data_IF_770730363722
#
_entry.id   IF_770730363722
#
_cell.length_a   1.000
_cell.length_b   1.000
_cell.length_c   1.000
_cell.angle_alpha   90.00
_cell.angle_beta   90.00
_cell.angle_gamma   90.00
#
_symmetry.space_group_name_H-M   'P 1'
#
loop_
_entity.id
_entity.type
_entity.pdbx_description
1 polymer ?
#
# COMPACT_ATOMS: atom_id res chain seq x y z
N UNK A 1 -12.61 15.49 50.30
CA UNK A 1 -13.41 16.23 49.15
C UNK A 1 -12.30 16.56 48.35
N UNK A 2 -12.47 16.10 46.72
CA UNK A 2 -11.70 16.30 45.70
C UNK A 2 -12.60 17.73 45.26
N UNK A 3 -11.75 18.63 44.87
CA UNK A 3 -12.09 19.71 44.61
C UNK A 3 -12.43 19.73 43.28
N UNK A 4 -13.62 20.30 42.53
CA UNK A 4 -13.99 19.90 41.26
C UNK A 4 -12.91 20.18 40.03
N UNK A 5 -11.76 21.10 40.85
CA UNK A 5 -10.88 21.25 40.01
C UNK A 5 -9.91 20.28 39.36
N UNK A 6 -9.29 19.11 40.41
CA UNK A 6 -8.95 17.97 40.55
C UNK A 6 -10.30 16.86 39.63
N UNK A 7 -11.22 16.98 39.68
CA UNK A 7 -12.03 15.79 39.32
C UNK A 7 -11.30 15.87 37.66
N UNK A 8 -11.75 17.20 37.30
CA UNK A 8 -11.58 17.58 36.07
C UNK A 8 -10.07 17.45 35.42
N UNK A 9 -9.09 17.49 36.50
CA UNK A 9 -7.90 17.29 35.55
C UNK A 9 -7.99 15.74 35.46
N UNK A 10 -8.59 14.93 36.74
CA UNK A 10 -8.87 12.99 36.00
C UNK A 10 -9.28 12.52 35.30
N UNK A 11 -10.52 13.44 34.74
CA UNK A 11 -11.05 13.13 33.58
C UNK A 11 -10.35 13.69 32.30
N UNK A 12 -9.62 14.60 32.45
CA UNK A 12 -8.72 15.45 30.93
C UNK A 12 -7.94 14.41 30.67
N UNK A 13 -6.96 13.99 32.06
CA UNK A 13 -5.76 12.42 32.19
C UNK A 13 -6.45 11.33 31.59
N UNK A 14 -7.52 10.76 32.53
CA UNK A 14 -8.07 9.78 32.12
C UNK A 14 -8.22 9.60 30.39
N UNK A 15 -9.16 10.24 29.73
CA UNK A 15 -9.26 11.20 28.29
C UNK A 15 -8.08 10.82 27.07
N UNK A 16 -6.86 11.61 27.81
CA UNK A 16 -6.03 11.58 27.02
C UNK A 16 -4.94 10.27 27.45
N UNK A 17 -5.15 9.50 28.20
CA UNK A 17 -4.65 7.49 28.44
C UNK A 17 -5.52 7.22 27.71
N UNK A 18 -6.76 7.14 27.48
CA UNK A 18 -7.23 6.41 26.61
C UNK A 18 -7.54 6.45 25.56
N UNK A 19 -7.18 7.79 24.60
CA UNK A 19 -6.59 8.01 23.89
C UNK A 19 -5.77 7.49 23.32
N UNK A 20 -4.38 7.75 24.06
CA UNK A 20 -2.92 7.01 23.65
C UNK A 20 -2.95 5.52 23.62
N UNK A 21 -3.94 4.98 24.51
CA UNK A 21 -3.94 3.12 24.21
C UNK A 21 -4.77 3.17 22.91
N UNK A 22 -6.20 3.85 22.75
CA UNK A 22 -6.51 3.66 21.41
C UNK A 22 -5.32 3.58 20.15
N UNK A 23 -4.84 4.70 19.98
CA UNK A 23 -3.64 4.78 18.70
C UNK A 23 -2.75 3.97 18.75
N UNK A 24 -2.39 3.17 20.14
CA UNK A 24 -1.44 2.03 19.89
C UNK A 24 -2.11 1.18 19.54
N UNK A 25 -3.34 0.70 19.99
CA UNK A 25 -4.07 -0.32 19.56
C UNK A 25 -3.99 -0.84 17.85
N UNK A 26 -4.46 0.51 17.45
CA UNK A 26 -4.94 0.85 16.19
C UNK A 26 -3.80 0.67 15.45
N UNK A 27 -2.19 1.13 15.85
CA UNK A 27 -1.16 1.07 15.32
C UNK A 27 -0.36 -0.32 15.09
N UNK A 28 -0.70 -1.03 16.60
CA UNK A 28 -0.62 -2.43 16.76
C UNK A 28 -1.19 -3.87 15.88
N UNK A 29 -2.45 -2.74 15.43
CA UNK A 29 -3.12 -3.61 14.78
C UNK A 29 -3.52 -3.66 13.38
N UNK A 30 -2.47 -2.16 12.50
CA UNK A 30 -2.54 -2.18 11.52
C UNK A 30 -1.79 -3.42 10.85
N UNK A 31 -2.04 -4.19 10.04
CA UNK A 31 -1.49 -5.27 9.17
C UNK A 31 -0.41 -4.74 8.44
N UNK A 32 1.03 -5.34 8.32
CA UNK A 32 1.87 -5.29 7.47
C UNK A 32 1.70 -4.80 6.74
N UNK A 33 2.01 -4.15 5.63
CA UNK A 33 2.15 -3.93 4.39
C UNK A 33 2.89 -4.61 3.70
N UNK A 34 2.40 -5.02 2.32
CA UNK A 34 3.17 -6.12 1.61
C UNK A 34 1.94 -7.62 1.38
N UNK A 35 2.24 -8.04 0.27
CA UNK A 35 1.19 -9.33 -0.03
C UNK A 35 2.16 -10.94 1.19
N UNK A 36 1.02 -11.45 1.27
CA UNK A 36 1.91 -12.79 1.88
C UNK A 36 2.15 -13.89 1.41
N UNK A 37 2.30 -13.65 0.13
CA UNK A 37 3.10 -14.49 -0.98
C UNK A 37 3.17 -13.70 -2.25
N UNK A 38 4.31 -14.54 -3.05
CA UNK A 38 4.82 -13.55 -4.58
C UNK A 38 2.52 -13.97 -5.26
N UNK A 39 2.46 -15.07 -5.44
CA UNK A 39 0.69 -15.31 -5.92
C UNK A 39 -0.05 -14.20 -5.65
N UNK A 40 -0.41 -13.64 -3.78
CA UNK A 40 -0.72 -13.03 -3.56
C UNK A 40 -0.57 -11.55 -3.86
N UNK A 41 0.64 -11.36 -4.05
CA UNK A 41 1.27 -10.02 -4.73
C UNK A 41 0.57 -9.61 -6.08
N UNK A 42 0.74 -10.54 -7.03
CA UNK A 42 0.34 -10.54 -8.06
C UNK A 42 -1.09 -10.02 -8.20
N UNK A 43 -1.91 -10.97 -7.62
CA UNK A 43 -3.48 -10.59 -7.52
C UNK A 43 -4.08 -9.42 -6.86
N UNK A 44 -3.37 -9.16 -6.05
CA UNK A 44 -3.72 -8.27 -5.17
C UNK A 44 -3.19 -6.85 -6.11
N UNK A 45 -2.21 -6.74 -6.90
CA UNK A 45 -1.81 -5.65 -7.80
C UNK A 45 -2.22 -5.72 -8.69
N UNK A 46 -3.01 -6.70 -9.36
CA UNK A 46 -3.66 -6.52 -10.94
C UNK A 46 -5.43 -6.08 -10.30
N UNK A 47 -5.52 -6.56 -9.17
CA UNK A 47 -7.17 -5.79 -8.39
C UNK A 47 -6.40 -4.35 -8.24
N UNK A 48 -5.79 -3.92 -7.65
CA UNK A 48 -6.06 -2.39 -7.08
C UNK A 48 -5.53 -1.80 -8.83
N UNK A 49 -4.62 -2.16 -9.59
CA UNK A 49 -4.48 -1.52 -10.72
C UNK A 49 -6.04 -1.42 -11.87
N UNK A 50 -6.65 -2.65 -11.77
CA UNK A 50 -7.96 -2.72 -12.23
C UNK A 50 -9.38 -1.77 -11.67
N UNK A 51 -9.00 -2.15 -10.53
CA UNK A 51 -10.36 -1.44 -9.74
C UNK A 51 -10.14 0.09 -9.41
N UNK A 52 -8.89 0.69 -9.59
CA UNK A 52 -8.29 1.94 -9.36
C UNK A 52 -8.39 2.21 -8.29
N UNK A 53 -7.97 1.38 -6.98
CA UNK A 53 -8.09 1.21 -5.58
C UNK A 53 -6.91 1.95 -5.30
N UNK A 54 -6.30 2.67 -4.93
CA UNK A 54 -5.52 3.35 -3.93
C UNK A 54 -5.06 3.17 -3.17
N UNK A 55 -6.36 2.55 -2.08
CA UNK A 55 -5.56 2.28 -0.58
C UNK A 55 -4.93 0.92 -1.00
N UNK A 56 -5.93 0.14 -1.85
CA UNK A 56 -4.99 -1.66 -1.80
C UNK A 56 -3.33 -1.63 -2.88
N UNK A 57 -3.48 -0.41 -3.38
CA UNK A 57 -2.08 -0.49 -4.13
C UNK A 57 -1.07 0.10 -3.23
N UNK A 58 -1.50 1.83 -2.19
CA UNK A 58 -0.36 1.93 -1.12
C UNK A 58 -0.21 0.68 -0.40
N UNK A 59 -0.95 -0.25 0.17
CA UNK A 59 -0.42 -1.62 0.82
C UNK A 59 0.35 -2.16 0.32
N UNK A 60 0.50 -2.49 -1.20
CA UNK A 60 1.51 -3.23 -1.98
C UNK A 60 2.90 -2.56 -2.40
N UNK A 61 2.83 -1.02 -2.00
CA UNK A 61 4.16 -0.63 -1.93
C UNK A 61 5.32 -0.21 -1.25
N UNK A 62 6.56 -0.86 -1.52
CA UNK A 62 7.59 -0.46 -1.06
C UNK A 62 8.08 0.77 -1.28
N UNK A 63 7.92 2.07 -0.49
CA UNK A 63 7.92 3.45 -1.32
C UNK A 63 8.40 4.07 0.27
N UNK A 64 9.48 5.38 -0.05
CA UNK A 64 10.52 5.89 0.99
C UNK A 64 9.66 6.59 1.79
N UNK A 65 9.42 6.74 2.94
CA UNK A 65 8.97 7.84 3.93
C UNK A 65 7.14 7.74 3.25
N UNK A 66 6.80 8.90 3.84
CA UNK A 66 5.04 8.97 3.82
C UNK A 66 4.25 9.19 2.97
N UNK A 67 4.75 9.21 1.59
CA UNK A 67 4.70 9.88 0.51
C UNK A 67 3.62 8.99 -0.48
N UNK A 68 3.46 7.39 0.07
CA UNK A 68 2.89 6.26 -0.14
C UNK A 68 1.51 6.69 -1.47
N UNK A 69 1.17 6.88 -0.03
CA UNK A 69 -0.96 7.05 -0.54
C UNK A 69 -1.07 8.15 -1.42
N UNK A 70 -0.14 9.71 -1.64
CA UNK A 70 -0.63 10.55 -2.42
C UNK A 70 0.13 9.76 -3.81
N UNK A 71 1.43 9.04 -3.63
CA UNK A 71 1.82 8.43 -5.12
C UNK A 71 0.49 8.05 -5.51
N UNK A 72 -0.15 6.52 -4.57
CA UNK A 72 -0.95 6.12 -5.34
C UNK A 72 -2.16 6.34 -5.93
N UNK A 73 -2.76 7.14 -4.94
CA UNK A 73 -4.01 8.16 -5.67
C UNK A 73 -3.67 8.89 -6.94
N UNK A 74 -2.62 9.57 -7.14
CA UNK A 74 -2.19 10.19 -8.38
C UNK A 74 -2.14 9.48 -9.04
N UNK A 75 -1.44 7.94 -9.04
CA UNK A 75 -1.17 6.50 -9.87
C UNK A 75 -2.57 6.34 -10.45
N UNK A 76 -3.27 6.03 -9.67
CA UNK A 76 -4.85 5.00 -9.88
C UNK A 76 -5.57 6.39 -10.71
N UNK A 77 -5.48 7.32 -10.44
CA UNK A 77 -6.13 8.96 -11.05
C UNK A 77 -5.98 8.82 -12.71
N UNK A 78 -4.24 8.52 -13.24
CA UNK A 78 -3.42 9.03 -14.00
C UNK A 78 -4.30 7.73 -15.00
N UNK A 79 -4.72 6.70 -14.50
CA UNK A 79 -4.56 5.21 -15.52
C UNK A 79 -6.56 5.59 -15.37
N UNK A 80 -7.31 6.08 -14.59
CA UNK A 80 -8.75 6.65 -14.85
C UNK A 80 -8.55 7.22 -16.48
N UNK A 81 -7.66 8.29 -16.52
CA UNK A 81 -7.76 9.89 -17.30
C UNK A 81 -6.99 9.39 -18.92
N UNK A 82 -6.40 8.06 -18.40
CA UNK A 82 -5.82 7.56 -19.63
C UNK A 82 -6.34 6.40 -20.46
N UNK A 83 -7.73 5.73 -19.39
CA UNK A 83 -8.57 4.97 -19.96
C UNK A 83 -7.90 3.64 -20.28
N UNK A 84 -6.91 3.07 -19.15
CA UNK A 84 -6.65 2.14 -19.44
C UNK A 84 -7.04 0.80 -19.08
N UNK A 85 -7.18 -0.21 -19.90
CA UNK A 85 -7.82 -1.40 -19.84
C UNK A 85 -7.11 -2.03 -19.81
N UNK A 86 -7.88 -3.62 -19.61
CA UNK A 86 -7.37 -4.78 -19.80
C UNK A 86 -5.62 -5.32 -19.31
N UNK A 87 -5.39 -4.56 -18.25
CA UNK A 87 -4.20 -4.96 -17.17
C UNK A 87 -4.07 -6.19 -16.44
N UNK A 88 -3.08 -6.58 -17.19
CA UNK A 88 -2.56 -7.74 -16.53
C UNK A 88 -1.02 -7.65 -16.02
N UNK A 89 -0.56 -8.66 -14.74
CA UNK A 89 0.70 -8.88 -14.06
C UNK A 89 1.40 -9.90 -13.98
N UNK A 90 2.12 -9.89 -14.29
CA UNK A 90 3.49 -10.85 -14.87
C UNK A 90 4.26 -11.20 -13.59
N UNK A 91 4.62 -12.06 -12.98
CA UNK A 91 5.80 -12.18 -11.86
C UNK A 91 6.78 -12.91 -13.18
N UNK A 92 8.03 -12.43 -12.65
CA UNK A 92 9.51 -12.67 -13.38
C UNK A 92 10.10 -12.70 -12.28
N UNK A 93 11.75 -13.77 -12.49
CA UNK A 93 11.53 -15.02 -13.65
C UNK A 93 10.22 -15.91 -13.56
N UNK A 94 9.34 -16.45 -11.61
CA UNK A 94 8.38 -17.42 -11.85
C UNK A 94 7.83 -16.97 -10.61
N UNK A 95 6.95 -17.41 -10.48
CA UNK A 95 5.74 -17.16 -9.01
C UNK A 95 5.93 -17.82 -7.61
N UNK A 96 6.93 -18.06 -7.33
CA UNK A 96 8.15 -18.40 -6.10
C UNK A 96 8.82 -17.43 -5.91
N UNK A 97 10.02 -16.83 -6.65
CA UNK A 97 10.92 -15.87 -6.14
C UNK A 97 10.82 -15.19 -7.49
N UNK A 98 9.93 -14.08 -7.34
CA UNK A 98 9.64 -13.09 -8.29
C UNK A 98 10.66 -12.10 -8.08
N UNK A 99 11.88 -11.10 -8.95
CA UNK A 99 12.48 -9.78 -8.65
C UNK A 99 11.58 -9.17 -9.23
N UNK A 100 10.57 -9.08 -10.32
CA UNK A 100 10.48 -8.06 -11.39
C UNK A 100 8.47 -8.60 -11.11
N UNK A 101 7.83 -7.30 -11.23
CA UNK A 101 6.42 -7.55 -11.67
C UNK A 101 6.18 -6.65 -13.00
N UNK A 102 6.41 -7.30 -14.48
CA UNK A 102 5.88 -7.15 -15.05
C UNK A 102 4.05 -6.70 -15.89
N UNK A 103 4.03 -5.39 -15.65
CA UNK A 103 2.66 -4.82 -15.35
C UNK A 103 2.81 -4.56 -17.26
N UNK A 104 1.31 -4.70 -17.78
CA UNK A 104 1.20 -5.06 -19.32
C UNK A 104 -0.65 -4.26 -18.88
N UNK A 105 -1.22 -3.70 -20.27
CA UNK A 105 -2.44 -3.12 -20.16
C UNK A 105 -2.32 -2.39 -22.02
N UNK A 106 -3.90 -2.05 -21.81
CA UNK A 106 -3.65 -0.92 -23.56
C UNK A 106 -4.54 0.58 -22.70
N UNK A 107 -4.00 1.39 -23.64
CA UNK A 107 -4.26 2.88 -23.56
C UNK A 107 -4.34 3.25 -24.76
N UNK A 108 -5.90 4.23 -25.19
CA UNK A 108 -6.06 4.50 -26.52
C UNK A 108 -5.79 3.80 -27.76
N UNK A 109 -5.95 2.76 -27.47
CA UNK A 109 -6.12 1.51 -28.59
C UNK A 109 -4.71 1.00 -28.73
N UNK A 110 -3.27 1.35 -27.41
CA UNK A 110 -2.42 0.89 -27.66
C UNK A 110 -1.90 0.07 -26.41
N UNK A 111 -1.34 -0.93 -26.78
CA UNK A 111 -0.30 -2.09 -25.64
C UNK A 111 1.07 -1.21 -25.37
N UNK A 112 0.92 -1.00 -23.61
CA UNK A 112 1.69 -0.46 -23.48
C UNK A 112 2.82 -1.74 -22.31
N UNK A 113 3.59 -1.84 -21.62
CA UNK A 113 4.21 -2.88 -20.67
C UNK A 113 5.41 -1.56 -19.94
N UNK A 114 5.28 -2.20 -18.46
CA UNK A 114 6.92 -1.72 -18.13
C UNK A 114 6.89 -2.52 -16.88
N UNK A 115 8.33 -2.23 -16.02
CA UNK A 115 8.31 -3.26 -15.01
C UNK A 115 8.32 -2.97 -13.74
N UNK A 116 8.15 -3.54 -12.18
CA UNK A 116 8.48 -2.92 -11.28
C UNK A 116 9.48 -3.61 -10.33
N UNK A 117 9.89 -3.18 -9.73
CA UNK A 117 11.07 -4.30 -8.89
C UNK A 117 9.83 -4.46 -7.66
N UNK A 118 10.24 -6.02 -7.37
CA UNK A 118 9.67 -6.77 -6.23
C UNK A 118 10.49 -6.80 -5.26
N UNK A 119 9.73 -6.72 -4.25
CA UNK A 119 10.81 -6.73 -2.98
C UNK A 119 10.06 -7.58 -1.70
N UNK A 120 11.23 -7.92 -0.84
CA UNK A 120 10.44 -8.72 0.24
C UNK A 120 11.34 -8.55 1.58
N UNK A 121 10.30 -8.31 2.37
CA UNK A 121 10.31 -7.36 3.39
C UNK A 121 10.04 -7.94 4.57
N UNK A 122 11.30 -8.41 5.67
CA UNK A 122 9.90 -9.11 7.16
C UNK A 122 8.66 -10.44 6.73
N UNK A 123 9.22 -10.78 5.47
CA UNK A 123 8.49 -11.93 4.69
C UNK A 123 7.10 -11.57 4.01
N UNK A 124 7.40 -10.67 3.94
CA UNK A 124 6.16 -9.92 3.05
C UNK A 124 6.58 -9.31 1.49
N UNK A 125 5.67 -8.98 0.60
CA UNK A 125 6.07 -9.35 -0.88
C UNK A 125 5.37 -8.11 -1.19
N UNK A 126 6.27 -6.71 -1.75
CA UNK A 126 5.91 -5.47 -2.16
C UNK A 126 6.64 -5.24 -3.81
N UNK A 127 5.78 -3.88 -4.63
CA UNK A 127 6.50 -3.22 -5.46
C UNK A 127 7.05 -2.22 -5.15
N UNK A 128 7.99 -1.95 -6.05
CA UNK A 128 9.09 -0.72 -6.01
C UNK A 128 9.12 0.29 -7.35
N UNK A 129 8.17 1.43 -7.76
CA UNK A 129 8.15 2.21 -8.93
C UNK A 129 9.42 2.96 -8.72
N UNK A 130 10.10 3.21 -7.88
CA UNK A 130 11.54 3.70 -7.93
C UNK A 130 12.44 2.45 -8.55
N UNK A 131 13.28 3.23 -9.33
CA UNK A 131 14.54 2.52 -9.78
C UNK A 131 15.13 2.00 -8.72
N UNK A 132 16.01 0.26 -8.58
CA UNK A 132 17.10 0.06 -7.73
C UNK A 132 17.79 1.05 -7.76
N UNK A 133 18.04 1.10 -7.21
CA UNK A 133 19.88 2.32 -6.56
C UNK A 133 20.93 1.12 -6.26
N UNK A 134 21.87 1.24 -7.06
CA UNK A 134 23.01 0.43 -6.23
C UNK A 134 23.47 0.91 -4.99
#
# INVERSE_FOLDING_TARGET
MLSRRNVTVAVAVGVGVAWVVAITVLIANQPDPGAPSPVALRDSLRGALVARDSGELEELLDYPGSGASDFADDYVAVLGEEDVRDIAVQLVPDDHAPTRAVVSGVTHGSRFTYSLAVTREEGRWTVAFTPPLP
#
